data_IF_311879980671
#
_entry.id   IF_311879980671
#
_cell.length_a   1.000
_cell.length_b   1.000
_cell.length_c   1.000
_cell.angle_alpha   90.00
_cell.angle_beta   90.00
_cell.angle_gamma   90.00
#
_symmetry.space_group_name_H-M   'P 1'
#
loop_
_entity.id
_entity.type
_entity.pdbx_description
1 polymer ?
#
# COMPACT_ATOMS: atom_id res chain seq x y z
N UNK A 1 4.18 -13.54 -13.96
CA UNK A 1 3.76 -12.15 -12.92
C UNK A 1 2.57 -11.43 -13.20
N UNK A 2 1.66 -11.09 -12.32
CA UNK A 2 0.52 -10.19 -12.94
C UNK A 2 1.07 -8.94 -11.61
N UNK A 3 0.87 -7.60 -12.30
CA UNK A 3 1.26 -6.74 -11.89
C UNK A 3 -0.13 -5.92 -11.83
N UNK A 4 -0.05 -5.83 -10.71
CA UNK A 4 -1.68 -4.55 -10.05
C UNK A 4 -1.23 -3.11 -9.56
N UNK A 5 -1.90 -2.15 -10.16
CA UNK A 5 -1.49 -0.45 -9.89
C UNK A 5 -3.00 0.14 -9.32
N UNK A 6 -2.77 0.15 -7.87
CA UNK A 6 -4.06 0.37 -6.56
C UNK A 6 -3.55 2.50 -6.89
N UNK A 7 -4.76 2.55 -6.54
CA UNK A 7 -4.93 4.44 -6.14
C UNK A 7 -5.56 3.97 -4.68
N UNK A 8 -4.66 5.21 -3.92
CA UNK A 8 -4.74 5.54 -2.64
C UNK A 8 -6.16 6.84 -2.43
N UNK A 9 -7.44 6.20 -2.18
CA UNK A 9 -8.50 7.29 -1.75
C UNK A 9 -8.70 7.69 -0.75
N UNK A 10 -8.47 8.81 -0.84
CA UNK A 10 -8.26 9.89 0.63
C UNK A 10 -7.48 9.80 1.26
N UNK A 11 -6.05 10.08 0.88
CA UNK A 11 -4.95 9.47 1.63
C UNK A 11 -4.61 10.26 2.11
N UNK A 12 -4.11 10.21 3.63
CA UNK A 12 -3.80 10.85 4.84
C UNK A 12 -2.32 10.57 5.27
N UNK A 13 -1.15 11.30 5.24
CA UNK A 13 0.29 10.77 5.75
C UNK A 13 0.95 11.56 6.40
N UNK A 14 1.00 11.17 7.72
CA UNK A 14 1.39 11.37 9.06
C UNK A 14 2.46 10.90 9.63
N UNK A 15 3.75 11.41 10.47
CA UNK A 15 4.45 10.31 11.45
C UNK A 15 4.75 9.40 10.76
N UNK A 16 5.39 9.18 8.85
CA UNK A 16 5.92 8.36 8.03
C UNK A 16 4.91 7.14 8.47
N UNK A 17 3.45 7.26 8.71
CA UNK A 17 2.76 6.23 8.30
C UNK A 17 1.89 6.88 7.24
N UNK A 18 1.06 5.87 6.00
CA UNK A 18 0.27 5.87 5.40
C UNK A 18 -0.93 5.15 5.14
N UNK A 19 -2.41 6.01 4.94
CA UNK A 19 -3.47 5.54 5.22
C UNK A 19 -4.48 6.14 4.36
N UNK A 20 -5.44 5.26 3.78
CA UNK A 20 -6.05 5.54 2.70
C UNK A 20 -7.16 4.59 2.50
N UNK A 21 -7.94 4.10 1.64
CA UNK A 21 -8.58 3.34 1.20
C UNK A 21 -7.88 2.91 -0.13
N UNK A 22 -7.79 1.52 -0.86
CA UNK A 22 -7.14 0.85 -2.02
C UNK A 22 -8.65 0.27 -3.15
N UNK A 23 -7.78 1.27 -4.13
CA UNK A 23 -8.76 1.17 -5.20
C UNK A 23 -7.87 0.35 -6.56
N UNK A 24 -8.36 -0.68 -6.98
CA UNK A 24 -7.55 -1.11 -8.23
C UNK A 24 -8.00 -0.11 -9.64
N UNK A 25 -6.72 0.29 -10.10
CA UNK A 25 -6.78 1.04 -11.33
C UNK A 25 -6.16 0.81 -12.86
N UNK A 26 -5.79 -0.24 -12.33
CA UNK A 26 -4.55 -0.74 -14.04
C UNK A 26 -3.84 -1.81 -13.82
N UNK A 27 -2.98 -2.24 -14.43
CA UNK A 27 -1.93 -3.52 -14.62
C UNK A 27 -0.63 -2.57 -14.59
N UNK A 28 -0.32 -1.57 -15.52
CA UNK A 28 0.67 -0.76 -15.91
C UNK A 28 1.81 -0.74 -14.43
N UNK A 29 3.07 -0.91 -14.29
CA UNK A 29 4.00 -0.76 -13.40
C UNK A 29 4.19 0.84 -13.14
N UNK A 30 4.40 1.26 -12.04
CA UNK A 30 4.34 3.13 -12.09
C UNK A 30 5.50 2.62 -10.99
N UNK A 31 6.61 3.63 -11.58
CA UNK A 31 7.88 3.74 -10.15
C UNK A 31 7.35 4.70 -9.18
N UNK A 32 7.70 4.27 -8.03
CA UNK A 32 6.98 4.78 -6.61
C UNK A 32 8.84 4.70 -5.73
N UNK A 33 8.37 5.67 -4.90
CA UNK A 33 9.86 5.60 -3.87
C UNK A 33 9.10 5.22 -2.12
N UNK A 34 9.47 5.24 -1.39
CA UNK A 34 9.22 4.05 -0.13
C UNK A 34 8.95 2.78 -0.33
N UNK A 35 9.26 1.85 -1.08
CA UNK A 35 8.27 0.32 -1.07
C UNK A 35 7.82 0.23 0.22
N UNK A 36 8.48 -0.02 1.48
CA UNK A 36 8.31 -0.35 2.96
C UNK A 36 7.00 0.29 3.25
N UNK A 37 6.84 1.26 3.34
CA UNK A 37 5.09 2.07 3.57
C UNK A 37 3.79 1.22 2.81
N UNK A 38 3.95 0.88 1.58
CA UNK A 38 3.24 0.59 0.90
C UNK A 38 2.79 -1.14 1.22
N UNK A 39 4.24 -2.14 1.14
CA UNK A 39 4.29 -2.98 1.91
C UNK A 39 3.59 -3.10 2.95
N UNK A 40 3.70 -2.41 4.41
CA UNK A 40 3.05 -2.61 5.75
C UNK A 40 1.57 -1.89 5.28
N UNK A 41 1.12 -1.01 4.11
CA UNK A 41 -0.62 -0.98 4.02
C UNK A 41 -1.09 -2.46 3.65
N UNK A 42 -0.29 -2.86 2.78
CA UNK A 42 -0.75 -3.95 1.89
C UNK A 42 -0.99 -5.21 2.73
N UNK A 43 -0.56 -5.50 3.84
CA UNK A 43 -0.07 -6.66 5.24
C UNK A 43 -1.27 -5.81 5.95
N UNK A 44 -1.80 -4.23 6.05
CA UNK A 44 -3.02 -4.20 7.25
C UNK A 44 -3.78 -4.64 6.21
N UNK A 45 -3.91 -3.73 5.00
CA UNK A 45 -5.24 -4.32 4.35
C UNK A 45 -5.76 -5.84 3.81
N UNK A 46 -4.52 -6.57 4.20
CA UNK A 46 -4.64 -7.90 3.84
C UNK A 46 -4.90 -8.97 5.61
N UNK A 47 -5.26 -8.10 6.92
CA UNK A 47 -5.30 -8.37 8.01
C UNK A 47 -3.84 -9.00 8.56
N UNK A 48 -3.15 -9.10 7.87
CA UNK A 48 -1.78 -9.34 8.37
C UNK A 48 -0.84 -8.45 9.40
N UNK A 49 -0.82 -9.37 10.27
CA UNK A 49 0.07 -8.52 11.23
C UNK A 49 1.16 -8.83 11.45
N UNK A 50 2.22 -8.16 11.93
CA UNK A 50 4.03 -8.75 12.11
C UNK A 50 3.60 -9.47 13.51
N UNK A 51 4.51 -10.49 13.41
CA UNK A 51 4.06 -11.08 14.56
C UNK A 51 5.57 -10.82 15.41
N UNK A 52 5.15 -10.09 16.75
CA UNK A 52 6.72 -9.66 17.15
C UNK A 52 7.26 -10.44 17.80
N UNK A 53 8.81 -10.83 16.78
CA UNK A 53 9.51 -11.67 17.47
C UNK A 53 10.21 -11.31 18.74
#
# INVERSE_FOLDING_TARGET
MRTVIVRLVEPEQSGGQLRGLLEEVGGEPVPFSGPEAVIEMLMVAAGLHRDPA
#
